data_IF_936475421603
#
_entry.id   IF_936475421603
#
_cell.length_a   1.000
_cell.length_b   1.000
_cell.length_c   1.000
_cell.angle_alpha   90.00
_cell.angle_beta   90.00
_cell.angle_gamma   90.00
#
_symmetry.space_group_name_H-M   'P 1'
#
loop_
_entity.id
_entity.type
_entity.pdbx_description
1 polymer ?
#
# COMPACT_ATOMS: atom_id res chain seq x y z
N UNK A 1 -34.23 -4.45 9.80
CA UNK A 1 -33.18 -3.23 10.05
C UNK A 1 -32.95 -2.39 8.93
N UNK A 2 -33.87 -0.95 9.18
CA UNK A 2 -33.30 0.24 8.07
C UNK A 2 -31.59 0.31 8.12
N UNK A 3 -31.31 1.15 6.60
CA UNK A 3 -30.30 1.71 6.76
C UNK A 3 -29.66 2.44 7.64
N UNK A 4 -30.39 3.54 8.28
CA UNK A 4 -29.96 4.88 9.13
C UNK A 4 -30.09 4.14 10.47
N UNK A 5 -31.03 2.88 11.09
CA UNK A 5 -30.83 1.88 12.07
C UNK A 5 -29.51 1.23 12.00
N UNK A 6 -29.23 0.98 10.67
CA UNK A 6 -27.86 -0.09 11.11
C UNK A 6 -26.40 0.54 11.31
N UNK A 7 -26.71 1.89 10.24
CA UNK A 7 -25.43 2.95 10.42
C UNK A 7 -24.93 3.62 11.55
N UNK A 8 -26.14 3.88 12.64
CA UNK A 8 -25.99 4.11 14.35
C UNK A 8 -25.52 2.96 14.50
N UNK A 9 -26.36 1.51 15.26
CA UNK A 9 -25.81 0.53 15.59
C UNK A 9 -24.15 -0.01 15.16
N UNK A 10 -24.17 -0.08 13.63
CA UNK A 10 -22.48 -0.25 13.30
C UNK A 10 -21.68 0.73 13.96
N UNK A 11 -22.12 2.14 14.10
CA UNK A 11 -21.10 3.18 14.63
C UNK A 11 -20.78 2.95 16.04
N UNK A 12 -21.65 2.84 16.35
CA UNK A 12 -21.65 2.32 18.18
C UNK A 12 -20.98 1.05 18.21
N UNK A 13 -21.23 -0.03 17.77
CA UNK A 13 -20.16 -1.26 17.98
C UNK A 13 -19.07 -1.13 17.51
N UNK A 14 -18.84 -0.49 16.79
CA UNK A 14 -16.78 -0.04 16.07
C UNK A 14 -16.24 0.81 16.95
N UNK A 15 -17.34 1.80 17.33
CA UNK A 15 -16.60 2.98 18.60
C UNK A 15 -16.42 1.63 19.91
N UNK A 16 -16.69 0.62 20.19
CA UNK A 16 -16.59 -0.34 21.33
C UNK A 16 -15.85 -0.93 21.37
N UNK A 17 -15.51 -1.03 20.13
CA UNK A 17 -13.88 -2.28 19.49
C UNK A 17 -13.07 -1.42 19.37
N UNK A 18 -13.53 -0.18 19.46
CA UNK A 18 -11.71 0.71 19.72
C UNK A 18 -11.25 0.65 18.34
N UNK A 19 -12.31 0.90 16.83
CA UNK A 19 -12.37 1.43 16.00
C UNK A 19 -12.38 2.92 15.75
N UNK A 20 -10.87 3.27 15.00
CA UNK A 20 -10.73 4.82 14.98
C UNK A 20 -11.33 5.76 14.03
N UNK A 21 -12.03 5.11 13.03
CA UNK A 21 -12.83 5.61 12.24
C UNK A 21 -14.28 5.12 12.35
N UNK A 22 -15.20 4.73 13.09
CA UNK A 22 -16.25 3.69 13.75
C UNK A 22 -17.67 4.54 12.43
N UNK A 23 -17.64 5.37 12.05
CA UNK A 23 -18.91 6.24 11.30
C UNK A 23 -18.70 5.98 9.93
N UNK A 24 -17.20 6.37 9.24
CA UNK A 24 -16.84 6.01 8.40
C UNK A 24 -16.41 4.57 7.81
N UNK A 25 -16.32 4.22 8.87
CA UNK A 25 -15.98 2.53 8.29
C UNK A 25 -17.62 2.08 8.32
N UNK A 26 -18.82 2.15 8.70
CA UNK A 26 -20.27 1.94 9.04
C UNK A 26 -20.80 2.16 7.86
N UNK A 27 -20.15 3.86 7.46
CA UNK A 27 -20.44 4.15 6.01
C UNK A 27 -19.99 3.18 4.96
N UNK A 28 -18.84 3.19 4.63
CA UNK A 28 -18.19 2.28 3.92
C UNK A 28 -19.03 0.80 3.51
N UNK A 29 -19.29 0.34 4.26
CA UNK A 29 -19.74 -1.19 4.76
C UNK A 29 -20.68 -0.95 4.72
N UNK A 30 -21.87 0.04 4.56
CA UNK A 30 -22.94 -0.19 4.07
C UNK A 30 -22.95 0.50 2.84
N UNK A 31 -22.31 1.29 2.33
CA UNK A 31 -21.86 1.58 0.47
C UNK A 31 -21.58 0.20 -0.29
N UNK A 32 -21.14 -0.76 0.56
CA UNK A 32 -20.82 -1.72 -0.08
C UNK A 32 -21.26 -2.76 -0.45
N UNK A 33 -22.09 -3.13 0.69
CA UNK A 33 -23.75 -4.10 0.47
C UNK A 33 -24.91 -3.62 -0.57
N UNK A 34 -24.78 -2.00 -0.42
CA UNK A 34 -25.77 -1.62 -1.14
C UNK A 34 -25.68 -1.17 -2.59
N UNK A 35 -24.02 -1.52 -3.31
CA UNK A 35 -23.84 -1.31 -4.21
C UNK A 35 -23.76 0.40 -4.44
N UNK A 36 -23.50 1.38 -3.56
CA UNK A 36 -23.63 2.61 -3.52
C UNK A 36 -22.35 3.22 -3.23
N UNK A 37 -22.60 4.40 -3.47
CA UNK A 37 -21.27 5.17 -2.59
C UNK A 37 -21.81 5.69 -0.89
N UNK A 38 -20.75 6.65 -0.46
CA UNK A 38 -21.33 6.74 0.95
C UNK A 38 -22.31 7.58 1.07
N UNK A 39 -22.12 8.84 0.17
CA UNK A 39 -22.82 9.57 -0.30
C UNK A 39 -24.61 9.10 -0.45
N UNK A 40 -24.89 8.06 -1.07
CA UNK A 40 -25.92 6.97 -1.66
C UNK A 40 -26.15 6.11 -0.18
N UNK A 41 -25.28 6.04 0.66
CA UNK A 41 -26.04 5.51 1.88
C UNK A 41 -26.99 6.22 2.23
N UNK A 42 -26.93 7.77 2.32
CA UNK A 42 -27.68 8.61 3.20
C UNK A 42 -29.12 9.06 2.56
N UNK A 43 -29.16 8.86 1.15
CA UNK A 43 -30.43 8.85 0.25
C UNK A 43 -31.08 7.62 0.39
N UNK A 44 -30.60 6.74 1.15
CA UNK A 44 -31.17 5.72 1.58
C UNK A 44 -31.72 5.07 2.55
N UNK A 45 -31.64 5.83 3.72
CA UNK A 45 -31.78 5.49 4.99
C UNK A 45 -33.21 5.05 5.44
N UNK A 46 -34.04 4.63 5.06
CA UNK A 46 -35.15 3.80 4.93
C UNK A 46 -35.39 2.80 4.45
N UNK A 47 -34.46 2.39 3.54
CA UNK A 47 -33.92 1.26 2.74
C UNK A 47 -33.77 -0.23 3.71
N UNK A 48 -33.80 -1.04 3.16
CA UNK A 48 -33.80 -2.33 4.54
C UNK A 48 -32.25 -2.93 4.11
N UNK A 49 -31.69 -2.94 4.75
CA UNK A 49 -30.53 -3.74 4.95
C UNK A 49 -30.19 -4.80 4.32
N UNK A 50 -29.13 -5.24 3.00
CA UNK A 50 -29.05 -6.68 3.11
C UNK A 50 -28.08 -7.33 4.08
N UNK A 51 -29.01 -9.35 4.14
CA UNK A 51 -28.14 -9.30 5.59
C UNK A 51 -26.70 -9.73 5.46
N UNK A 52 -26.12 -9.94 4.35
CA UNK A 52 -24.79 -9.48 4.44
C UNK A 52 -23.64 -8.71 5.34
N UNK A 53 -24.73 -7.45 5.49
CA UNK A 53 -23.75 -6.73 6.65
C UNK A 53 -23.61 -7.12 7.58
N UNK A 54 -24.65 -8.04 8.04
CA UNK A 54 -24.06 -8.11 9.67
C UNK A 54 -22.46 -8.96 10.00
N UNK A 55 -22.69 -9.78 8.96
CA UNK A 55 -20.98 -10.70 8.89
C UNK A 55 -19.85 -9.60 8.53
N UNK A 56 -20.11 -9.02 7.67
CA UNK A 56 -19.02 -7.68 7.45
C UNK A 56 -18.78 -6.94 8.65
N UNK A 57 -19.67 -6.14 9.33
CA UNK A 57 -19.46 -5.62 10.57
C UNK A 57 -18.86 -6.12 11.91
N UNK A 58 -18.82 -7.72 11.78
CA UNK A 58 -18.94 -8.48 12.96
C UNK A 58 -17.30 -8.60 12.35
N UNK A 59 -16.97 -8.98 11.16
CA UNK A 59 -14.99 -8.97 10.68
C UNK A 59 -14.56 -7.91 10.99
N UNK A 60 -15.12 -6.61 11.05
CA UNK A 60 -14.65 -4.79 11.46
C UNK A 60 -14.80 -5.00 13.14
N UNK A 61 -15.35 -5.12 13.69
CA UNK A 61 -15.44 -5.00 15.31
C UNK A 61 -14.48 -6.31 15.83
N UNK A 62 -14.04 -7.22 14.95
CA UNK A 62 -12.95 -8.30 15.21
C UNK A 62 -11.62 -7.71 15.02
N UNK A 63 -11.46 -6.30 14.71
CA UNK A 63 -10.38 -5.30 13.98
C UNK A 63 -9.67 -5.98 13.34
N UNK A 64 -10.36 -6.58 11.86
CA UNK A 64 -9.79 -6.64 10.77
C UNK A 64 -9.94 -5.67 10.06
N UNK A 65 -9.00 -5.57 9.14
CA UNK A 65 -8.70 -4.20 8.15
C UNK A 65 -10.10 -3.95 7.02
N UNK A 66 -10.16 -2.74 7.01
CA UNK A 66 -11.38 -2.47 6.50
C UNK A 66 -11.20 -2.97 4.99
N UNK A 67 -10.11 -2.72 4.69
CA UNK A 67 -9.59 -3.13 2.84
C UNK A 67 -10.38 -4.59 2.59
N UNK A 68 -9.84 -5.36 3.77
CA UNK A 68 -9.54 -6.69 4.00
C UNK A 68 -11.41 -7.23 3.93
N UNK A 69 -11.94 -6.46 4.44
CA UNK A 69 -13.28 -6.88 4.89
C UNK A 69 -14.47 -6.94 3.76
N UNK A 70 -14.17 -5.73 2.84
CA UNK A 70 -14.25 -4.87 1.84
C UNK A 70 -13.95 -6.28 0.49
N UNK A 71 -12.47 -6.75 0.66
CA UNK A 71 -11.68 -7.36 -0.35
C UNK A 71 -11.75 -6.59 -1.56
N UNK A 72 -11.55 -5.39 -1.41
CA UNK A 72 -10.95 -4.16 -2.12
C UNK A 72 -10.46 -2.20 -1.53
N UNK A 73 -9.63 -2.19 -2.25
CA UNK A 73 -9.52 -1.26 -2.30
C UNK A 73 -9.10 -0.07 -3.07
N UNK A 74 -9.21 1.39 -3.05
CA UNK A 74 -8.99 2.23 -3.78
C UNK A 74 -7.50 2.79 -3.42
N UNK A 75 -6.48 2.75 -4.59
CA UNK A 75 -5.03 3.37 -4.27
C UNK A 75 -4.85 4.13 -5.63
N UNK A 76 -4.29 5.55 -5.85
CA UNK A 76 -4.42 6.48 -6.81
C UNK A 76 -5.82 6.42 -7.51
N UNK A 77 -5.73 5.77 -9.03
CA UNK A 77 -6.72 5.73 -10.03
C UNK A 77 -7.16 4.18 -9.94
N UNK A 78 -6.68 2.78 -9.31
CA UNK A 78 -6.96 1.65 -9.49
C UNK A 78 -7.91 1.52 -7.87
N UNK A 79 -8.49 0.59 -8.02
CA UNK A 79 -9.32 -0.17 -7.11
C UNK A 79 -8.54 -1.92 -7.15
N UNK A 80 -7.71 -1.89 -5.96
CA UNK A 80 -6.55 -2.92 -6.05
C UNK A 80 -7.63 -4.11 -4.94
N UNK A 81 -7.77 -5.28 -5.59
CA UNK A 81 -7.90 -6.56 -4.80
C UNK A 81 -7.30 -6.41 -3.30
N UNK A 82 -7.48 -7.11 -1.94
CA UNK A 82 -7.28 -7.05 -1.14
C UNK A 82 -7.19 -7.95 0.04
N UNK A 83 -6.01 -8.13 0.30
CA UNK A 83 -6.38 -9.81 1.90
C UNK A 83 -5.41 -9.69 2.23
N UNK A 84 -5.15 -10.86 3.40
CA UNK A 84 -4.19 -10.89 4.66
C UNK A 84 -2.57 -11.39 3.68
N UNK A 85 -3.08 -11.58 2.20
CA UNK A 85 -1.64 -12.10 1.65
C UNK A 85 -0.66 -10.89 1.32
N UNK A 86 -0.93 -9.71 1.55
CA UNK A 86 -0.51 -8.22 1.42
C UNK A 86 -0.77 -7.04 2.08
N UNK A 87 0.44 -6.27 2.47
CA UNK A 87 -0.17 -5.12 3.11
C UNK A 87 -1.34 -4.54 2.17
N UNK A 88 -2.16 -3.31 3.32
CA UNK A 88 -3.21 -2.82 3.19
C UNK A 88 -2.48 -1.65 1.83
N UNK A 89 -2.77 -1.40 0.96
CA UNK A 89 -1.87 -0.15 0.37
C UNK A 89 -2.39 1.33 1.62
N UNK A 90 -1.58 2.24 1.20
CA UNK A 90 -1.49 3.26 2.13
C UNK A 90 -1.41 4.23 1.72
N UNK A 91 -2.20 5.60 2.23
CA UNK A 91 -2.35 7.09 0.93
C UNK A 91 -1.24 7.61 0.97
N UNK A 92 -0.10 7.29 2.36
CA UNK A 92 1.10 7.94 1.89
C UNK A 92 1.63 7.54 0.71
N UNK A 93 1.89 5.97 0.45
CA UNK A 93 2.70 5.46 -0.37
C UNK A 93 2.19 6.02 -2.19
N UNK A 94 0.73 6.37 -2.25
CA UNK A 94 0.73 7.38 -3.16
C UNK A 94 1.55 8.36 -3.45
N UNK A 95 2.44 8.71 -2.98
CA UNK A 95 3.84 9.72 -2.68
C UNK A 95 4.64 8.76 -3.02
N UNK A 96 4.89 8.05 -3.10
CA UNK A 96 6.19 7.18 -3.96
C UNK A 96 6.15 7.09 -5.59
N UNK A 97 4.68 6.79 -6.11
CA UNK A 97 4.08 6.78 -7.22
C UNK A 97 4.41 8.35 -7.94
N UNK A 98 4.18 9.23 -7.44
CA UNK A 98 4.16 10.34 -7.24
C UNK A 98 5.87 10.89 -7.54
N UNK A 99 6.75 10.52 -7.10
CA UNK A 99 7.76 10.90 -6.71
C UNK A 99 8.84 10.14 -7.74
N UNK A 100 8.31 8.70 -8.43
CA UNK A 100 8.57 8.05 -9.33
C UNK A 100 8.50 8.55 -11.11
N UNK A 101 7.01 8.81 -10.92
CA UNK A 101 6.60 9.53 -12.54
C UNK A 101 7.31 10.74 -12.47
N UNK A 102 7.78 11.62 -11.85
CA UNK A 102 7.90 12.65 -11.75
C UNK A 102 9.91 12.92 -11.85
N UNK A 103 10.40 11.47 -11.59
CA UNK A 103 12.07 10.94 -11.97
C UNK A 103 11.66 10.63 -13.39
N UNK A 104 10.70 10.02 -14.11
CA UNK A 104 11.36 9.38 -15.18
C UNK A 104 10.35 9.88 -16.32
N UNK A 105 9.61 11.50 -16.14
CA UNK A 105 9.07 12.42 -16.80
C UNK A 105 10.09 12.09 -18.28
N UNK A 106 11.29 12.46 -18.64
CA UNK A 106 11.69 12.41 -19.41
C UNK A 106 12.77 11.31 -20.04
N UNK A 107 12.38 10.05 -19.13
CA UNK A 107 12.52 8.87 -19.58
C UNK A 107 11.83 7.89 -20.62
N UNK A 108 12.20 7.39 -21.62
CA UNK A 108 11.49 7.24 -22.67
C UNK A 108 11.44 5.25 -22.24
N UNK A 109 10.91 4.43 -22.10
CA UNK A 109 10.15 3.49 -21.99
C UNK A 109 11.12 2.87 -20.65
N UNK A 110 11.37 3.50 -19.75
CA UNK A 110 11.88 3.17 -18.45
C UNK A 110 12.10 2.11 -18.09
N UNK A 111 12.75 1.41 -17.47
CA UNK A 111 13.26 -0.07 -17.06
C UNK A 111 12.81 -0.11 -15.66
N UNK A 112 11.48 0.17 -14.72
CA UNK A 112 11.03 0.05 -13.34
C UNK A 112 11.30 -1.36 -12.53
N UNK A 113 11.91 -1.61 -11.59
CA UNK A 113 11.76 -2.31 -10.48
C UNK A 113 10.83 -1.75 -9.09
N UNK A 114 9.83 -2.50 -8.71
CA UNK A 114 8.97 -2.23 -7.75
C UNK A 114 9.51 -3.87 -6.66
N UNK A 115 10.25 -3.24 -5.77
CA UNK A 115 10.89 -4.18 -4.68
C UNK A 115 10.06 -4.42 -3.57
N UNK A 116 9.17 -6.00 -3.14
CA UNK A 116 8.72 -6.12 -1.75
C UNK A 116 7.19 -5.66 -2.84
N UNK A 117 6.99 -5.71 -3.50
CA UNK A 117 5.99 -5.25 -4.57
C UNK A 117 4.59 -5.33 -3.31
N UNK A 118 4.22 -6.16 -2.88
CA UNK A 118 3.30 -6.44 -2.09
C UNK A 118 2.04 -6.80 -2.99
N UNK A 119 0.36 -5.93 -2.79
CA UNK A 119 -0.74 -6.26 -3.78
C UNK A 119 -0.11 -5.90 -5.01
N UNK A 120 0.96 -5.40 -5.46
CA UNK A 120 1.29 -4.77 -6.69
C UNK A 120 0.85 -3.17 -7.02
N UNK A 121 0.70 -2.97 -5.76
CA UNK A 121 -0.10 -1.24 -5.86
C UNK A 121 0.91 0.11 -6.34
N UNK A 122 2.47 -0.26 -6.06
CA UNK A 122 3.37 1.04 -6.84
C UNK A 122 3.41 0.60 -8.15
N UNK A 123 3.82 -0.76 -8.18
CA UNK A 123 3.53 -1.68 -10.00
C UNK A 123 2.91 -0.84 -10.73
N UNK A 124 1.79 -1.16 -10.18
CA UNK A 124 0.42 -1.55 -11.14
C UNK A 124 -0.07 0.27 -11.29
N UNK A 125 -0.19 1.29 -10.33
CA UNK A 125 -0.23 2.52 -10.69
C UNK A 125 1.00 3.10 -11.38
N UNK A 126 2.15 2.79 -11.59
CA UNK A 126 3.38 3.37 -12.33
C UNK A 126 2.78 2.79 -13.87
N UNK A 127 2.72 1.84 -14.36
CA UNK A 127 2.21 1.00 -15.46
C UNK A 127 1.15 1.76 -15.62
N UNK A 128 0.06 2.16 -15.14
CA UNK A 128 -1.56 2.51 -15.36
C UNK A 128 -0.81 3.80 -15.69
N UNK A 129 0.00 4.46 -15.03
CA UNK A 129 0.15 6.25 -15.35
C UNK A 129 1.41 6.57 -16.24
N UNK A 130 2.04 5.41 -16.60
CA UNK A 130 3.10 5.38 -17.71
C UNK A 130 3.08 4.07 -18.44
N UNK A 131 2.28 4.15 -19.38
CA UNK A 131 1.87 3.30 -20.31
C UNK A 131 3.50 2.44 -21.04
N UNK A 132 4.16 3.53 -21.24
CA UNK A 132 5.25 3.13 -21.77
C UNK A 132 6.41 2.68 -21.16
N UNK A 133 6.43 2.58 -19.81
CA UNK A 133 7.20 2.06 -18.84
C UNK A 133 7.01 0.54 -18.75
N UNK A 134 8.14 -0.32 -18.61
CA UNK A 134 8.96 -1.55 -18.23
C UNK A 134 9.07 -1.93 -17.24
N UNK A 135 7.60 -2.26 -16.49
CA UNK A 135 7.54 -2.53 -14.81
C UNK A 135 7.96 -3.71 -14.76
N UNK A 136 8.63 -4.33 -13.91
CA UNK A 136 8.52 -5.47 -13.40
C UNK A 136 8.53 -5.36 -11.51
N UNK A 137 7.76 -6.05 -11.34
CA UNK A 137 7.49 -6.08 -9.89
C UNK A 137 7.88 -7.56 -9.03
N UNK A 138 8.61 -7.23 -7.99
CA UNK A 138 8.83 -8.62 -7.06
C UNK A 138 9.00 -8.36 -5.88
N UNK A 139 8.33 -9.73 -5.12
CA UNK A 139 7.84 -9.86 -3.68
C UNK A 139 8.74 -11.41 -3.87
N UNK A 140 9.54 -11.60 -2.38
CA UNK A 140 9.93 -12.82 -1.61
C UNK A 140 8.78 -13.73 -1.08
N UNK A 141 7.51 -13.04 -1.18
CA UNK A 141 6.42 -13.88 -0.69
C UNK A 141 5.58 -14.09 -1.91
N UNK A 142 5.25 -15.66 -1.83
CA UNK A 142 4.19 -16.19 -3.16
C UNK A 142 2.97 -16.03 -3.36
N UNK A 143 2.16 -15.42 -1.66
CA UNK A 143 0.90 -15.31 -1.41
C UNK A 143 0.64 -13.75 -2.45
N UNK A 144 1.65 -12.82 -1.71
CA UNK A 144 1.86 -11.20 -2.41
C UNK A 144 1.76 -11.45 -3.93
N UNK A 145 3.01 -12.05 -4.36
CA UNK A 145 3.40 -12.56 -6.00
C UNK A 145 1.85 -13.09 -6.61
N UNK A 146 0.85 -13.86 -6.15
CA UNK A 146 -0.14 -14.68 -6.24
C UNK A 146 -1.33 -13.17 -6.39
N UNK A 147 -1.42 -12.18 -5.86
CA UNK A 147 -2.47 -10.86 -5.28
C UNK A 147 -1.98 -10.35 -5.98
N UNK A 148 -0.69 -10.05 -6.64
CA UNK A 148 -0.13 -8.76 -7.38
C UNK A 148 -0.72 -9.15 -8.81
N UNK A 149 -0.39 -10.50 -9.40
CA UNK A 149 -0.61 -11.28 -10.60
C UNK A 149 -2.32 -10.80 -10.90
N UNK A 150 -2.96 -11.28 -10.06
CA UNK A 150 -4.77 -11.20 -9.89
C UNK A 150 -4.86 -9.58 -10.41
N UNK A 151 -4.23 -9.01 -9.32
CA UNK A 151 -4.64 -7.25 -9.57
C UNK A 151 -4.18 -6.92 -11.12
N UNK A 152 -3.09 -7.51 -11.49
CA UNK A 152 -2.46 -7.00 -12.79
C UNK A 152 -3.82 -7.52 -13.90
N UNK A 153 -3.88 -9.05 -13.88
CA UNK A 153 -4.65 -9.52 -15.06
C UNK A 153 -6.03 -8.81 -14.60
N UNK A 154 -6.52 -8.48 -13.38
CA UNK A 154 -8.06 -8.28 -13.06
C UNK A 154 -8.40 -6.41 -13.72
N UNK A 155 -7.02 -5.55 -13.90
CA UNK A 155 -6.63 -4.30 -14.13
C UNK A 155 -6.68 -4.27 -15.73
N UNK A 156 -5.91 -5.09 -16.10
CA UNK A 156 -5.26 -5.35 -17.69
C UNK A 156 -3.76 -4.50 -17.70
N UNK A 157 -3.62 -4.71 -16.73
CA UNK A 157 -2.21 -3.99 -16.86
C UNK A 157 -1.35 -5.00 -16.93
N UNK A 158 -0.33 -4.54 -18.27
CA UNK A 158 1.42 -4.90 -18.09
C UNK A 158 2.14 -4.83 -17.24
N UNK A 159 2.54 -5.96 -16.84
CA UNK A 159 3.62 -5.41 -14.98
C UNK A 159 4.15 -7.01 -14.95
N UNK A 160 5.41 -7.37 -15.19
CA UNK A 160 6.37 -8.50 -15.28
C UNK A 160 6.00 -9.19 -13.32
N UNK A 161 5.25 -10.05 -13.31
CA UNK A 161 5.26 -9.90 -11.68
C UNK A 161 5.86 -11.66 -11.31
N UNK A 162 7.03 -11.42 -10.38
CA UNK A 162 7.69 -12.45 -10.07
C UNK A 162 8.19 -12.70 -8.75
N UNK A 163 8.11 -14.37 -8.61
CA UNK A 163 8.60 -14.69 -7.04
C UNK A 163 10.41 -14.18 -6.77
N UNK A 164 10.86 -13.40 -6.09
CA UNK A 164 12.11 -12.87 -5.91
C UNK A 164 12.93 -12.40 -4.78
N UNK A 165 13.97 -11.91 -4.84
CA UNK A 165 14.40 -11.31 -3.07
C UNK A 165 15.38 -10.60 -3.74
N UNK A 166 15.78 -9.38 -2.68
CA UNK A 166 16.52 -8.09 -3.03
C UNK A 166 17.28 -8.18 -4.15
N UNK A 167 18.18 -9.46 -4.57
CA UNK A 167 19.15 -9.37 -5.65
C UNK A 167 18.61 -9.42 -6.61
N UNK A 168 17.24 -8.80 -7.13
CA UNK A 168 16.63 -8.43 -8.06
C UNK A 168 17.21 -7.30 -8.37
N UNK A 169 17.57 -6.21 -7.75
CA UNK A 169 18.01 -5.09 -7.71
C UNK A 169 19.45 -4.64 -8.81
N UNK A 170 20.27 -5.50 -8.34
CA UNK A 170 21.47 -6.08 -9.20
C UNK A 170 21.44 -5.96 -10.74
N UNK A 171 19.86 -6.31 -11.03
CA UNK A 171 19.99 -6.75 -12.81
C UNK A 171 19.73 -5.20 -13.72
N UNK A 172 20.10 -3.98 -13.21
CA UNK A 172 20.03 -2.73 -14.16
C UNK A 172 18.95 -2.41 -14.16
N UNK A 173 18.45 -0.90 -14.32
CA UNK A 173 17.05 -0.35 -13.86
C UNK A 173 17.49 1.12 -14.01
N UNK A 174 15.97 1.66 -14.57
CA UNK A 174 16.54 2.93 -14.65
C UNK A 174 15.93 3.78 -13.37
N UNK A 175 15.46 2.98 -12.62
CA UNK A 175 14.68 3.35 -11.30
C UNK A 175 14.56 2.17 -10.63
N UNK A 176 15.04 2.12 -9.25
CA UNK A 176 14.16 1.34 -8.39
C UNK A 176 13.06 1.18 -7.29
N UNK A 177 12.13 0.93 -6.86
CA UNK A 177 11.43 1.82 -5.97
C UNK A 177 11.04 0.34 -5.16
N UNK A 178 10.94 0.89 -3.92
CA UNK A 178 10.63 -0.21 -2.82
C UNK A 178 9.79 1.01 -1.58
N UNK A 179 8.69 -0.28 -0.99
CA UNK A 179 8.08 0.38 0.09
C UNK A 179 8.33 -1.11 0.98
N UNK A 180 9.82 -0.95 1.58
CA UNK A 180 10.40 -2.44 2.28
C UNK A 180 9.66 -2.33 3.63
N UNK A 181 9.44 -3.26 4.30
CA UNK A 181 9.86 -3.89 6.04
C UNK A 181 10.36 -2.44 6.89
N UNK A 182 10.16 -1.77 7.56
CA UNK A 182 10.40 -0.81 8.40
C UNK A 182 10.17 -0.99 9.42
N UNK A 183 9.44 -1.57 10.02
CA UNK A 183 9.19 -1.53 11.65
C UNK A 183 10.17 -2.16 12.35
N UNK A 184 10.97 -1.88 13.49
CA UNK A 184 11.70 -2.61 14.36
C UNK A 184 11.01 -3.94 15.12
N UNK A 185 11.15 -4.71 15.02
CA UNK A 185 10.51 -6.37 15.81
C UNK A 185 10.03 -5.70 17.55
N UNK A 186 10.74 -5.22 17.62
CA UNK A 186 10.70 -4.30 19.30
C UNK A 186 8.89 -3.74 19.27
N UNK A 187 8.84 -2.87 18.55
CA UNK A 187 7.83 -1.93 18.65
C UNK A 187 6.07 -3.00 17.54
N UNK A 188 6.52 -4.30 17.30
CA UNK A 188 5.85 -4.88 16.38
C UNK A 188 4.17 -5.13 17.32
N UNK A 189 4.25 -4.80 18.97
CA UNK A 189 3.24 -5.21 19.99
C UNK A 189 2.32 -3.88 19.82
N UNK A 190 3.05 -2.81 19.94
CA UNK A 190 2.88 -1.55 19.49
C UNK A 190 1.65 -1.05 18.81
N UNK A 191 1.67 -1.91 17.67
CA UNK A 191 1.17 -1.60 16.40
C UNK A 191 -0.97 -1.78 16.64
N UNK A 192 -1.51 -1.36 15.98
CA UNK A 192 -2.98 -1.70 15.83
C UNK A 192 -3.17 -2.91 15.90
N UNK A 193 -4.08 -3.25 16.39
CA UNK A 193 -4.68 -4.62 15.86
C UNK A 193 -4.93 -4.73 14.59
N UNK A 194 -5.50 -3.83 14.10
CA UNK A 194 -5.85 -4.16 12.39
C UNK A 194 -4.30 -4.69 11.51
N UNK A 195 -2.94 -3.94 12.26
CA UNK A 195 -1.85 -4.46 11.69
C UNK A 195 -1.26 -5.66 11.81
N UNK A 196 -1.02 -5.39 13.50
CA UNK A 196 -0.44 -6.43 14.27
C UNK A 196 -0.78 -7.88 14.09
N UNK A 197 -2.42 -8.14 13.88
CA UNK A 197 -3.34 -9.31 14.31
C UNK A 197 -3.62 -9.93 12.52
N UNK A 198 -3.75 -9.12 11.63
CA UNK A 198 -4.39 -9.55 10.48
C UNK A 198 -3.04 -9.04 9.32
N UNK A 199 -2.38 -8.13 9.21
CA UNK A 199 -1.42 -8.04 8.49
C UNK A 199 0.22 -8.77 8.29
N UNK A 200 0.41 -9.47 7.57
CA UNK A 200 1.64 -10.03 6.76
C UNK A 200 2.67 -10.04 7.98
N UNK A 201 3.33 -10.43 8.91
CA UNK A 201 4.31 -9.66 9.88
C UNK A 201 5.72 -9.64 8.93
N UNK A 202 6.22 -10.60 7.71
CA UNK A 202 7.50 -10.15 7.64
C UNK A 202 7.44 -8.80 6.43
N UNK A 203 6.09 -8.52 6.10
CA UNK A 203 5.74 -7.53 5.16
C UNK A 203 6.29 -6.32 5.88
N UNK A 204 6.23 -6.12 7.01
CA UNK A 204 6.19 -4.81 7.98
C UNK A 204 7.93 -4.58 9.19
N UNK A 205 8.21 -5.85 9.42
CA UNK A 205 8.96 -5.66 10.31
C UNK A 205 10.36 -5.84 9.67
N UNK A 206 11.69 -5.03 9.87
CA UNK A 206 12.50 -5.33 8.98
C UNK A 206 13.48 -4.41 9.17
N UNK A 207 15.00 -4.80 9.61
CA UNK A 207 16.09 -3.46 10.10
C UNK A 207 16.95 -3.68 8.72
N UNK A 208 17.63 -2.33 8.49
CA UNK A 208 18.66 -2.15 7.55
C UNK A 208 18.29 -2.36 5.91
N UNK A 209 17.26 -2.73 5.67
CA UNK A 209 16.68 -3.37 4.00
C UNK A 209 17.06 -2.13 3.26
N UNK A 210 16.66 -0.97 3.92
CA UNK A 210 17.12 0.39 2.94
C UNK A 210 18.39 0.10 1.80
N UNK A 211 19.42 0.11 3.27
CA UNK A 211 20.67 0.20 2.85
C UNK A 211 21.05 -1.43 1.92
N UNK A 212 20.78 -2.18 2.44
CA UNK A 212 20.81 -3.18 1.48
C UNK A 212 20.41 -2.82 0.24
N UNK A 213 19.02 -3.04 -0.17
CA UNK A 213 18.90 -2.63 -1.47
C UNK A 213 19.78 -1.49 -2.21
N UNK A 214 20.15 -0.19 -1.52
CA UNK A 214 20.40 0.46 -1.90
C UNK A 214 22.24 0.28 -2.51
N UNK A 215 22.85 -0.67 -1.47
CA UNK A 215 24.30 -1.07 -1.83
C UNK A 215 24.11 -2.16 -3.02
N UNK A 216 22.76 -3.25 -3.15
CA UNK A 216 22.74 -4.05 -4.35
C UNK A 216 22.20 -3.28 -5.57
N UNK A 217 21.40 -2.24 -5.79
CA UNK A 217 20.65 -1.52 -6.64
C UNK A 217 21.75 -1.52 -7.63
N UNK A 218 21.69 -1.90 -9.05
CA UNK A 218 22.39 -1.39 -10.28
C UNK A 218 20.86 -0.46 -11.18
N UNK A 219 21.06 0.72 -10.71
CA UNK A 219 20.20 1.35 -10.76
C UNK A 219 20.86 2.89 -11.44
N UNK A 220 20.19 3.84 -11.76
CA UNK A 220 20.44 5.46 -11.75
C UNK A 220 19.57 5.96 -10.51
N UNK A 221 18.32 5.92 -10.70
CA UNK A 221 17.28 6.13 -9.77
C UNK A 221 17.19 5.07 -8.41
N UNK A 222 16.94 5.94 -7.26
CA UNK A 222 16.84 5.17 -5.92
C UNK A 222 15.36 5.59 -5.42
N UNK A 223 14.14 4.70 -5.14
CA UNK A 223 13.24 5.46 -4.51
C UNK A 223 12.48 5.09 -3.76
N UNK A 224 12.41 5.58 -1.97
CA UNK A 224 12.20 4.70 -0.89
C UNK A 224 11.38 5.24 0.08
N UNK A 225 10.10 4.36 0.58
CA UNK A 225 9.61 4.78 1.37
C UNK A 225 9.90 4.20 2.76
N UNK A 226 9.65 5.39 3.79
CA UNK A 226 10.53 5.44 5.03
C UNK A 226 9.39 5.35 6.09
N UNK A 227 9.75 4.65 7.40
CA UNK A 227 8.64 5.29 8.46
C UNK A 227 9.12 6.35 9.27
N UNK A 228 8.60 6.82 9.98
CA UNK A 228 8.72 8.46 11.01
C UNK A 228 9.98 7.74 11.50
N UNK A 229 10.98 9.50 11.32
CA UNK A 229 11.80 9.55 11.70
C UNK A 229 13.32 8.82 11.31
N UNK A 230 13.47 7.73 9.92
CA UNK A 230 13.73 7.36 9.31
C UNK A 230 14.98 7.95 7.94
N UNK A 231 13.89 9.17 7.80
CA UNK A 231 14.47 9.26 6.59
C UNK A 231 15.66 9.91 6.13
N UNK A 232 16.19 10.39 7.58
CA UNK A 232 17.79 11.53 7.86
C UNK A 232 18.44 9.91 7.37
N UNK A 233 18.66 9.23 8.31
CA UNK A 233 18.97 8.23 8.17
C UNK A 233 19.11 7.11 6.94
N UNK A 234 18.50 7.28 6.53
CA UNK A 234 18.34 6.65 4.83
C UNK A 234 19.06 7.09 3.75
N UNK A 235 18.75 8.71 3.85
CA UNK A 235 19.25 9.93 3.43
C UNK A 235 21.25 9.24 3.47
N UNK A 236 21.39 9.60 4.24
CA UNK A 236 23.26 9.47 4.74
C UNK A 236 23.57 7.98 4.24
N UNK A 237 22.98 6.98 4.66
CA UNK A 237 22.86 5.65 4.02
C UNK A 237 23.65 5.84 2.13
N UNK A 238 22.33 6.62 1.58
CA UNK A 238 22.86 6.48 0.29
C UNK A 238 23.55 7.35 -0.12
N UNK A 239 24.19 8.55 0.40
CA UNK A 239 25.06 9.71 0.47
C UNK A 239 26.81 8.26 0.61
N UNK A 240 26.89 7.99 1.48
CA UNK A 240 27.52 7.00 2.14
C UNK A 240 28.01 6.11 0.72
N UNK A 241 26.49 5.61 -0.23
CA UNK A 241 26.87 4.60 -1.18
C UNK A 241 26.97 5.60 -2.49
N UNK A 242 27.30 6.58 -2.43
CA UNK A 242 27.59 7.42 -3.97
C UNK A 242 26.58 7.75 -4.37
N UNK A 243 25.21 8.02 -3.98
CA UNK A 243 23.81 8.49 -4.55
C UNK A 243 24.31 9.81 -4.04
N UNK A 244 24.10 11.19 -5.22
CA UNK A 244 23.72 12.13 -4.93
C UNK A 244 22.40 12.85 -5.38
N UNK A 245 22.03 14.12 -5.28
CA UNK A 245 20.81 14.92 -5.11
C UNK A 245 19.73 14.15 -4.22
N UNK A 246 19.78 13.68 -3.55
CA UNK A 246 18.80 13.30 -2.15
C UNK A 246 18.22 14.36 -1.81
N UNK A 247 16.90 13.52 -2.00
CA UNK A 247 15.76 14.46 -1.64
C UNK A 247 14.82 13.67 -0.57
N UNK A 248 14.34 14.48 0.13
CA UNK A 248 13.60 14.14 1.02
C UNK A 248 12.22 14.56 0.88
N UNK A 249 10.82 14.06 0.67
CA UNK A 249 9.56 14.52 0.52
C UNK A 249 8.83 14.28 1.79
N UNK A 250 7.81 14.94 2.35
CA UNK A 250 7.28 15.27 3.36
C UNK A 250 5.32 14.63 2.74
N UNK A 251 5.05 13.42 3.49
CA UNK A 251 3.48 13.24 3.24
C UNK A 251 2.40 14.64 3.57
N UNK A 252 1.27 14.05 3.11
CA UNK A 252 0.56 15.20 3.75
C UNK A 252 0.13 15.95 5.06
N UNK A 253 0.56 15.25 5.89
CA UNK A 253 1.12 15.11 7.27
C UNK A 253 2.05 16.33 7.48
N UNK A 254 3.08 16.28 6.79
CA UNK A 254 4.14 16.90 7.12
C UNK A 254 5.14 16.18 7.58
N UNK A 255 5.14 14.65 7.81
CA UNK A 255 5.95 14.04 8.09
C UNK A 255 6.79 13.27 6.79
N UNK A 256 8.06 13.00 7.09
CA UNK A 256 9.29 12.45 5.93
C UNK A 256 8.48 11.23 5.48
N UNK A 257 8.29 10.82 4.72
CA UNK A 257 7.64 10.10 3.82
C UNK A 257 8.35 9.21 2.70
N UNK A 258 9.37 9.97 2.10
CA UNK A 258 9.74 9.55 0.81
C UNK A 258 11.55 10.17 0.66
N UNK A 259 12.24 9.24 0.55
CA UNK A 259 13.62 9.40 0.41
C UNK A 259 13.66 9.07 -0.97
N UNK A 260 14.70 9.96 -2.13
CA UNK A 260 15.48 9.54 -3.58
C UNK A 260 16.44 10.15 -3.69
N UNK A 261 17.01 9.14 -4.39
CA UNK A 261 18.67 9.54 -4.62
C UNK A 261 18.91 9.54 -6.09
N UNK A 262 19.55 10.13 -6.74
CA UNK A 262 20.55 9.53 -7.98
C UNK A 262 21.98 8.99 -7.95
N UNK A 263 22.18 7.98 -8.91
CA UNK A 263 23.49 7.44 -9.49
C UNK A 263 24.38 7.99 -10.40
#
# INVERSE_FOLDING_TARGET
>A
MTVAEALRLAEERLGEAGVDTPRVDAELLLAHVLGTSRTGVHERGDQRVPDEFDALLERRRQREPLAYVLGEWGFRRLVLSTDARALVPRPETEIVVERCLALLRDEPEPRVLDLGTGSGAIALAIADERPDARVTAVDSAPAAVALARENAERLDLHVDVREGDLEAAAEGWDLVVSNPPYVPADEWDSLQPEIRDWEPRNARVGEGIHEEIARLASTRLLVFEVGDGQADHVADALASLGYADITITPDLAEEDRVVEGRR
#
